data_IF_479371688533
#
_entry.id   IF_479371688533
#
_cell.length_a   1.000
_cell.length_b   1.000
_cell.length_c   1.000
_cell.angle_alpha   90.00
_cell.angle_beta   90.00
_cell.angle_gamma   90.00
#
_symmetry.space_group_name_H-M   'P 1'
#
loop_
_entity.id
_entity.type
_entity.pdbx_description
1 polymer ?
#
# COMPACT_ATOMS: atom_id res chain seq x y z
N UNK A 1 12.22 -20.89 -6.38
CA UNK A 1 11.30 -20.88 -5.00
C UNK A 1 11.28 -19.43 -4.69
N UNK A 2 9.94 -18.91 -4.27
CA UNK A 2 9.92 -17.83 -3.52
C UNK A 2 9.47 -17.53 -1.86
N UNK A 3 10.05 -16.89 -1.34
CA UNK A 3 10.02 -17.08 0.77
C UNK A 3 9.79 -15.80 0.97
N UNK A 4 8.83 -15.93 1.91
CA UNK A 4 7.97 -14.78 2.77
C UNK A 4 8.31 -15.28 4.05
N UNK A 5 8.18 -14.19 4.67
CA UNK A 5 8.48 -14.36 6.41
C UNK A 5 7.96 -13.26 6.86
N UNK A 6 7.11 -13.59 8.02
CA UNK A 6 6.22 -12.62 8.99
C UNK A 6 7.49 -12.20 10.51
N UNK A 7 6.89 -10.67 10.55
CA UNK A 7 8.23 -10.41 11.77
C UNK A 7 7.17 -9.34 12.45
N UNK A 8 7.43 -9.12 13.13
CA UNK A 8 6.95 -8.09 14.43
C UNK A 8 7.60 -7.12 14.90
N UNK A 9 7.21 -5.87 14.83
CA UNK A 9 7.86 -4.69 15.48
C UNK A 9 7.00 -4.24 16.25
N UNK A 10 7.73 -3.23 17.40
CA UNK A 10 7.53 -2.17 18.11
C UNK A 10 7.77 -1.35 17.48
N UNK A 11 7.25 0.06 16.94
CA UNK A 11 7.80 1.48 16.78
C UNK A 11 6.54 2.49 17.07
N UNK A 12 7.60 3.44 17.76
CA UNK A 12 6.90 4.39 18.78
C UNK A 12 5.85 3.78 19.82
N UNK A 13 6.37 2.79 20.04
CA UNK A 13 5.75 2.15 20.95
C UNK A 13 4.32 1.75 20.83
N UNK A 14 4.25 1.45 19.30
CA UNK A 14 2.89 0.94 18.79
C UNK A 14 3.19 -0.46 18.08
N UNK A 15 2.41 -1.08 17.85
CA UNK A 15 2.77 -2.76 16.54
C UNK A 15 2.52 -2.30 15.65
N UNK A 16 3.66 -2.81 14.86
CA UNK A 16 3.61 -3.08 13.52
C UNK A 16 3.90 -4.69 13.20
N UNK A 17 3.15 -4.72 12.21
CA UNK A 17 3.11 -6.22 11.40
C UNK A 17 3.70 -6.05 10.17
N UNK A 18 4.42 -6.97 9.84
CA UNK A 18 5.68 -6.98 8.44
C UNK A 18 5.37 -8.22 7.87
N UNK A 19 4.77 -8.40 6.53
CA UNK A 19 5.69 -9.38 5.71
C UNK A 19 6.70 -9.07 4.71
N UNK A 20 7.49 -9.81 4.72
CA UNK A 20 9.19 -9.29 4.02
C UNK A 20 9.01 -10.51 3.29
N UNK A 21 8.87 -10.17 1.35
CA UNK A 21 8.81 -11.15 0.67
C UNK A 21 9.77 -11.30 -0.85
N UNK A 22 9.89 -12.06 -1.09
CA UNK A 22 10.57 -12.02 -2.52
C UNK A 22 9.33 -11.49 -3.70
N UNK A 23 9.89 -10.51 -4.71
CA UNK A 23 9.01 -9.41 -5.55
C UNK A 23 8.26 -10.89 -6.65
N UNK A 24 8.35 -12.29 -6.58
CA UNK A 24 8.32 -12.90 -7.57
C UNK A 24 6.76 -13.98 -6.90
N UNK A 25 6.84 -13.24 -5.18
CA UNK A 25 5.87 -13.99 -4.49
C UNK A 25 4.08 -12.76 -4.48
N UNK A 26 4.56 -11.50 -5.09
CA UNK A 26 3.40 -10.25 -5.25
C UNK A 26 2.63 -10.83 -6.19
N UNK A 27 1.88 -10.90 -5.83
CA UNK A 27 0.44 -10.46 -6.67
C UNK A 27 -0.71 -9.81 -6.54
N UNK A 28 -1.45 -8.98 -7.12
CA UNK A 28 -2.22 -8.13 -6.94
C UNK A 28 -4.11 -9.07 -7.60
N UNK A 29 -4.50 -8.84 -6.47
CA UNK A 29 -5.71 -9.89 -6.74
C UNK A 29 -7.22 -8.76 -6.16
N UNK A 30 -8.35 -8.89 -6.65
CA UNK A 30 -9.33 -8.62 -6.48
C UNK A 30 -10.10 -9.64 -5.61
N UNK A 31 -10.50 -9.57 -4.38
CA UNK A 31 -11.33 -10.16 -3.39
C UNK A 31 -12.93 -10.22 -3.37
N UNK A 32 -13.14 -9.19 -3.69
CA UNK A 32 -14.58 -8.63 -4.05
C UNK A 32 -14.71 -8.00 -2.37
N UNK A 33 -16.21 -7.77 -2.32
CA UNK A 33 -16.32 -6.85 -0.81
C UNK A 33 -16.01 -7.91 0.42
N UNK A 34 -14.82 -7.80 0.54
CA UNK A 34 -14.85 -8.70 2.28
C UNK A 34 -13.71 -8.46 2.90
N UNK A 35 -13.26 -8.93 4.11
CA UNK A 35 -12.04 -8.52 5.11
C UNK A 35 -11.02 -9.67 4.44
N UNK A 36 -9.64 -8.66 4.38
CA UNK A 36 -8.27 -9.52 4.21
C UNK A 36 -8.31 -10.73 4.88
N UNK A 37 -8.82 -10.48 6.35
CA UNK A 37 -8.13 -11.51 7.37
C UNK A 37 -9.38 -12.65 6.96
N UNK A 38 -10.29 -12.28 6.12
CA UNK A 38 -11.22 -13.82 5.82
C UNK A 38 -11.06 -14.57 4.62
N UNK A 39 -9.80 -14.18 3.89
CA UNK A 39 -9.04 -14.49 2.53
C UNK A 39 -9.03 -15.83 3.03
N UNK A 40 -8.55 -16.73 2.15
CA UNK A 40 -7.69 -18.05 1.90
C UNK A 40 -6.20 -17.59 1.52
N UNK A 41 -5.82 -16.47 1.45
CA UNK A 41 -4.85 -16.28 0.85
C UNK A 41 -3.49 -14.91 1.61
N UNK A 42 -2.57 -15.04 1.64
CA UNK A 42 -1.87 -14.46 2.97
C UNK A 42 -1.59 -12.91 2.01
N UNK A 43 -1.11 -12.05 2.81
CA UNK A 43 -1.30 -10.31 2.18
C UNK A 43 -1.81 -8.83 3.42
N UNK A 44 -1.74 -8.37 2.67
CA UNK A 44 -2.33 -6.80 3.16
C UNK A 44 -3.38 -6.32 2.23
N UNK A 45 -4.49 -5.38 2.76
CA UNK A 45 -5.23 -4.56 2.13
C UNK A 45 -4.12 -4.20 0.69
N UNK A 46 -5.49 -3.44 -0.07
CA UNK A 46 -4.66 -2.82 -1.63
C UNK A 46 -5.15 -1.02 -1.68
N UNK A 47 -5.03 -1.14 -2.39
CA UNK A 47 -5.31 0.37 -2.53
C UNK A 47 -6.59 0.90 -2.55
N UNK A 48 -7.17 2.53 -2.23
CA UNK A 48 -8.03 2.68 -2.17
C UNK A 48 -9.35 2.83 -3.21
N UNK A 49 -10.75 2.64 -2.13
CA UNK A 49 -12.01 2.51 -2.77
C UNK A 49 -13.17 3.68 -2.43
N UNK A 50 -14.04 3.78 -3.26
CA UNK A 50 -15.23 4.39 -2.92
C UNK A 50 -16.37 3.51 -1.93
N UNK A 51 -16.79 3.93 -0.86
CA UNK A 51 -17.56 3.06 0.10
C UNK A 51 -18.78 2.77 -0.51
N UNK A 52 -19.58 3.54 -1.40
CA UNK A 52 -20.59 3.54 -1.75
C UNK A 52 -20.68 2.25 -2.88
N UNK A 53 -20.08 1.90 -3.79
CA UNK A 53 -20.26 1.43 -4.66
C UNK A 53 -19.01 0.33 -4.86
N UNK A 54 -17.88 0.36 -4.33
CA UNK A 54 -16.84 -0.33 -4.07
C UNK A 54 -15.91 -0.14 -5.34
N UNK A 55 -16.28 0.96 -6.36
CA UNK A 55 -15.29 0.91 -7.36
C UNK A 55 -13.97 1.78 -6.72
N UNK A 56 -12.62 1.12 -7.66
CA UNK A 56 -11.21 2.16 -7.05
C UNK A 56 -11.05 2.96 -7.27
N UNK A 57 -10.35 3.82 -6.61
CA UNK A 57 -10.20 5.33 -6.72
C UNK A 57 -8.55 5.34 -6.71
N UNK A 58 -8.06 4.33 -6.55
CA UNK A 58 -6.20 4.11 -6.79
C UNK A 58 -6.02 2.98 -8.13
N UNK A 59 -5.05 3.18 -8.63
CA UNK A 59 -4.54 1.99 -9.55
C UNK A 59 -4.10 0.71 -8.87
N UNK A 60 -4.91 -0.21 -9.51
CA UNK A 60 -4.49 -2.01 -9.26
C UNK A 60 -4.71 -2.34 -10.46
N UNK A 61 -3.80 -2.98 -11.12
CA UNK A 61 -3.23 -3.81 -12.25
C UNK A 61 -2.69 -4.92 -11.58
N UNK A 62 -2.59 -6.50 -12.34
CA UNK A 62 -1.92 -7.54 -12.95
C UNK A 62 -1.95 -7.47 -14.16
N UNK A 63 -0.73 -8.23 -14.48
CA UNK A 63 -0.30 -8.57 -16.01
C UNK A 63 -0.93 -7.66 -17.21
N UNK A 64 -0.51 -6.29 -16.85
CA UNK A 64 -1.40 -5.16 -17.79
C UNK A 64 -2.66 -5.03 -17.87
N UNK A 65 -3.43 -5.89 -17.12
CA UNK A 65 -5.22 -5.88 -16.86
C UNK A 65 -5.39 -5.03 -15.52
N UNK A 66 -6.51 -4.44 -15.20
CA UNK A 66 -7.11 -3.71 -13.98
C UNK A 66 -7.44 -5.48 -13.14
N UNK A 67 -7.47 -4.95 -11.83
CA UNK A 67 -7.98 -5.61 -11.25
C UNK A 67 -9.55 -5.78 -10.24
N UNK A 68 -9.78 -4.17 -10.89
CA UNK A 68 -11.09 -4.25 -10.48
C UNK A 68 -11.77 -3.22 -10.93
N UNK A 69 -13.21 -2.78 -10.98
CA UNK A 69 -13.20 -1.53 -11.81
C UNK A 69 -12.70 -0.49 -10.87
N UNK A 70 -12.44 0.44 -12.15
CA UNK A 70 -11.50 1.55 -11.51
C UNK A 70 -9.83 1.32 -11.41
N UNK A 71 -9.40 0.33 -11.11
CA UNK A 71 -8.26 0.06 -10.92
C UNK A 71 -6.96 0.30 -12.00
N UNK A 72 -7.29 1.29 -13.21
CA UNK A 72 -6.16 1.56 -14.18
C UNK A 72 -6.08 3.22 -13.58
N UNK A 73 -6.67 3.75 -12.80
CA UNK A 73 -6.17 4.95 -12.71
C UNK A 73 -6.29 6.06 -10.88
N UNK A 74 -6.14 6.96 -10.65
CA UNK A 74 -5.63 7.20 -9.50
C UNK A 74 -6.57 8.45 -9.56
N UNK A 75 -8.17 8.24 -8.62
CA UNK A 75 -9.23 8.98 -8.56
C UNK A 75 -8.77 10.37 -7.94
N UNK A 76 -9.36 11.74 -7.60
CA UNK A 76 -9.25 12.59 -6.75
C UNK A 76 -10.50 12.36 -6.23
N UNK A 77 -10.68 13.59 -4.99
CA UNK A 77 -12.02 13.83 -4.47
C UNK A 77 -12.72 14.74 -5.31
N UNK A 78 -13.80 14.11 -5.56
CA UNK A 78 -14.80 15.51 -6.02
C UNK A 78 -14.77 15.59 -7.42
N UNK A 79 -14.02 14.65 -8.40
CA UNK A 79 -14.13 14.52 -9.75
C UNK A 79 -12.90 15.45 -9.97
N UNK A 80 -12.23 15.81 -8.61
CA UNK A 80 -10.70 16.85 -9.31
C UNK A 80 -9.40 15.19 -9.97
N UNK A 81 -8.98 15.51 -11.19
CA UNK A 81 -7.75 14.80 -11.41
C UNK A 81 -6.52 14.58 -10.77
N UNK A 82 -6.53 14.13 -9.95
CA UNK A 82 -5.45 14.09 -8.56
C UNK A 82 -4.29 12.92 -9.37
N UNK A 83 -2.50 13.30 -9.35
CA UNK A 83 -2.18 12.10 -9.20
C UNK A 83 -1.55 11.56 -7.67
N UNK A 84 -1.09 10.53 -7.61
CA UNK A 84 -0.90 9.46 -6.51
C UNK A 84 0.21 8.92 -6.39
N UNK A 85 1.19 8.50 -5.42
CA UNK A 85 2.31 7.45 -5.49
C UNK A 85 1.36 6.18 -6.23
N UNK A 86 2.15 5.63 -6.84
CA UNK A 86 2.00 3.96 -7.38
C UNK A 86 3.20 3.66 -7.65
N UNK A 87 3.14 2.15 -7.11
CA UNK A 87 4.41 1.55 -7.38
C UNK A 87 4.00 0.23 -8.51
N UNK A 88 5.44 0.20 -9.22
CA UNK A 88 5.07 -0.96 -10.09
C UNK A 88 6.08 -1.93 -10.13
N UNK A 89 5.82 -3.03 -10.34
CA UNK A 89 6.63 -4.17 -10.66
C UNK A 89 6.75 -4.31 -12.33
N UNK A 90 7.55 -4.09 -13.09
CA UNK A 90 7.51 -3.86 -14.24
C UNK A 90 9.41 -5.20 -15.06
N UNK A 91 9.07 -4.52 -16.48
CA UNK A 91 10.13 -5.86 -17.09
C UNK A 91 10.04 -7.09 -16.87
N UNK A 92 8.79 -7.70 -16.55
CA UNK A 92 8.49 -8.82 -16.45
C UNK A 92 8.24 -9.59 -14.98
N UNK A 93 8.73 -8.37 -14.27
CA UNK A 93 8.75 -9.25 -12.70
C UNK A 93 9.96 -8.82 -12.04
N UNK A 94 11.13 -8.18 -12.50
CA UNK A 94 12.63 -8.34 -12.14
C UNK A 94 12.86 -6.41 -11.73
N UNK A 95 12.20 -5.94 -11.68
CA UNK A 95 12.40 -4.36 -11.58
C UNK A 95 11.36 -3.75 -10.71
N UNK A 96 11.79 -3.15 -9.68
CA UNK A 96 10.66 -2.07 -9.32
C UNK A 96 10.86 -0.66 -8.90
N UNK A 97 9.75 0.28 -9.01
CA UNK A 97 9.40 1.75 -9.56
C UNK A 97 8.52 2.08 -8.54
N UNK A 98 8.65 3.76 -8.37
CA UNK A 98 7.90 4.35 -8.12
C UNK A 98 7.16 5.56 -8.95
N UNK A 99 5.89 6.02 -9.54
CA UNK A 99 5.85 7.06 -10.21
C UNK A 99 4.62 8.36 -9.27
N UNK A 100 4.49 9.03 -9.90
CA UNK A 100 3.16 10.24 -9.38
C UNK A 100 2.67 10.12 -10.85
N UNK A 101 1.24 9.48 -10.74
CA UNK A 101 0.44 9.46 -11.72
C UNK A 101 -1.17 9.32 -11.80
N UNK A 102 -1.36 10.05 -12.65
CA UNK A 102 -2.91 9.95 -12.48
C UNK A 102 -3.71 8.35 -13.21
N UNK A 103 -2.96 7.97 -14.17
CA UNK A 103 -3.34 7.02 -15.01
C UNK A 103 -1.45 5.59 -15.07
N UNK A 104 -2.17 4.89 -15.16
CA UNK A 104 -1.19 3.72 -14.95
C UNK A 104 -0.09 3.53 -16.55
N UNK A 105 -0.87 4.48 -17.99
CA UNK A 105 -0.20 4.50 -18.89
C UNK A 105 0.81 5.96 -18.77
N UNK A 106 1.05 7.04 -17.66
CA UNK A 106 1.53 8.01 -17.89
C UNK A 106 3.06 7.28 -17.54
N UNK A 107 3.24 6.41 -17.16
CA UNK A 107 4.92 5.46 -16.66
C UNK A 107 5.88 5.54 -17.84
N UNK A 108 5.27 5.60 -19.07
CA UNK A 108 6.56 5.18 -20.00
C UNK A 108 6.71 3.31 -19.94
N UNK A 109 6.62 2.83 -18.67
CA UNK A 109 7.22 1.60 -18.45
C UNK A 109 6.30 0.63 -19.51
N UNK A 110 7.22 -0.59 -20.12
CA UNK A 110 6.84 -2.59 -20.71
C UNK A 110 6.80 -3.14 -19.84
N UNK A 111 5.94 -3.84 -20.30
CA UNK A 111 5.44 -5.53 -19.20
C UNK A 111 5.64 -5.14 -17.43
N UNK A 112 4.42 -4.39 -17.17
CA UNK A 112 3.72 -3.99 -15.84
C UNK A 112 3.71 -5.06 -15.40
N UNK A 113 4.01 -6.39 -14.60
CA UNK A 113 3.79 -7.45 -14.00
C UNK A 113 2.60 -6.85 -13.35
N UNK A 114 2.91 -5.44 -12.26
CA UNK A 114 2.05 -5.36 -11.32
C UNK A 114 1.78 -3.70 -11.15
N UNK A 115 0.89 -3.28 -11.02
CA UNK A 115 0.56 -1.48 -10.18
C UNK A 115 -0.24 -1.48 -9.48
N UNK A 116 0.52 -0.73 -8.22
CA UNK A 116 -0.31 -0.09 -6.86
C UNK A 116 -0.40 0.78 -6.01
N UNK A 117 -1.65 1.71 -6.51
CA UNK A 117 -1.44 3.14 -5.99
C UNK A 117 -1.67 3.06 -4.51
N UNK A 118 -1.65 4.04 -4.42
CA UNK A 118 -1.24 4.56 -2.58
C UNK A 118 -0.70 6.06 -2.79
N UNK A 119 -0.15 6.73 -1.37
CA UNK A 119 0.33 7.74 -1.32
C UNK A 119 1.49 7.46 -0.96
N UNK A 120 2.92 8.53 -1.50
CA UNK A 120 3.98 8.56 -1.80
C UNK A 120 4.37 8.53 -0.35
N UNK A 121 6.10 8.22 0.15
CA UNK A 121 6.31 8.54 0.91
C UNK A 121 7.77 9.10 0.88
N UNK A 122 8.48 8.58 -0.14
CA UNK A 122 9.68 8.91 -1.05
C UNK A 122 10.82 9.14 0.37
N UNK A 123 11.43 7.72 0.64
CA UNK A 123 12.38 7.44 1.71
C UNK A 123 13.47 7.98 0.75
N UNK A 124 13.86 7.92 -0.31
CA UNK A 124 15.21 8.55 -0.68
C UNK A 124 15.52 9.91 -1.07
N UNK A 125 14.31 10.60 -0.61
CA UNK A 125 14.68 12.01 -0.24
C UNK A 125 14.85 12.74 0.83
N UNK A 126 15.54 13.38 1.45
CA UNK A 126 15.67 14.13 2.55
C UNK A 126 15.10 14.83 3.10
N UNK A 127 13.99 14.67 3.93
CA UNK A 127 13.04 16.69 4.31
C UNK A 127 13.87 17.01 6.03
N UNK A 128 13.55 18.30 5.96
CA UNK A 128 14.18 18.99 7.04
C UNK A 128 12.99 18.47 8.28
N UNK A 129 12.08 18.21 8.19
CA UNK A 129 11.02 17.64 9.18
C UNK A 129 9.62 17.49 8.69
N UNK A 130 8.92 16.73 9.24
CA UNK A 130 7.84 16.25 8.85
C UNK A 130 6.60 17.33 8.38
N UNK A 131 6.94 18.76 8.24
CA UNK A 131 6.23 19.66 7.72
C UNK A 131 6.47 19.64 6.49
N UNK A 132 7.91 20.06 5.86
CA UNK A 132 8.35 20.21 4.89
C UNK A 132 7.96 18.50 4.09
N UNK A 133 7.73 17.13 4.89
CA UNK A 133 7.28 15.94 4.01
C UNK A 133 5.57 15.81 3.55
N UNK A 134 5.26 16.58 4.46
CA UNK A 134 3.57 16.81 4.21
C UNK A 134 3.20 17.91 2.91
N UNK A 135 4.54 19.05 3.14
CA UNK A 135 4.27 20.30 1.57
C UNK A 135 4.62 18.85 0.52
N UNK A 136 5.20 18.34 0.84
CA UNK A 136 5.95 17.93 -0.44
C UNK A 136 5.04 17.09 -1.01
N UNK A 137 3.90 15.96 -0.13
CA UNK A 137 2.96 15.37 -0.78
C UNK A 137 1.81 15.90 -0.50
N UNK A 138 1.67 16.96 -0.73
CA UNK A 138 0.33 17.64 -0.61
C UNK A 138 -0.47 17.70 0.70
N UNK A 139 -0.03 17.26 1.36
CA UNK A 139 -0.18 16.07 2.91
C UNK A 139 -1.22 17.22 3.96
N UNK A 140 -1.21 18.70 3.58
CA UNK A 140 -1.35 19.94 4.80
C UNK A 140 -2.81 20.71 4.40
N UNK A 141 -3.72 19.91 3.44
CA UNK A 141 -5.33 20.47 3.27
C UNK A 141 -6.30 20.24 4.35
N UNK A 142 -7.41 20.06 4.07
CA UNK A 142 -8.88 19.64 4.36
C UNK A 142 -9.29 18.53 3.96
N UNK A 143 -8.95 17.50 3.94
CA UNK A 143 -9.24 16.08 3.84
C UNK A 143 -10.94 15.56 2.89
N UNK A 144 -11.73 16.86 3.20
CA UNK A 144 -13.07 17.07 3.32
C UNK A 144 -13.22 18.11 2.53
N UNK A 145 -12.41 19.28 2.17
CA UNK A 145 -12.53 19.88 1.26
C UNK A 145 -12.40 19.88 -0.16
N UNK A 146 -13.23 19.58 -1.01
CA UNK A 146 -13.27 19.94 -2.17
C UNK A 146 -12.14 20.94 -3.14
N UNK A 147 -12.12 22.70 -2.24
CA UNK A 147 -11.44 23.53 -2.46
C UNK A 147 -9.81 22.71 -2.95
N UNK A 148 -9.14 22.03 -2.01
CA UNK A 148 -8.03 21.96 -1.36
C UNK A 148 -7.44 21.23 -2.22
N UNK A 149 -8.70 20.00 -2.77
CA UNK A 149 -7.65 19.13 -4.12
C UNK A 149 -7.62 20.16 -5.22
N UNK A 150 -5.76 19.57 -5.31
CA UNK A 150 -5.02 20.08 -6.56
C UNK A 150 -5.33 19.37 -7.54
N UNK A 151 -5.57 19.35 -8.46
CA UNK A 151 -4.91 19.05 -9.78
C UNK A 151 -3.50 18.63 -10.35
N UNK A 152 -2.78 17.13 -10.34
CA UNK A 152 -1.81 17.03 -10.60
C UNK A 152 -0.64 16.70 -9.57
N UNK A 153 -1.43 16.82 -8.20
CA UNK A 153 -0.04 16.45 -6.83
C UNK A 153 -0.23 15.47 -6.38
N UNK A 154 0.84 15.70 -6.13
CA UNK A 154 1.49 14.17 -5.17
C UNK A 154 0.92 12.98 -4.40
N UNK A 155 -0.30 13.86 -3.99
CA UNK A 155 -1.42 12.50 -3.30
C UNK A 155 -2.93 13.84 -3.85
N UNK A 156 -4.05 13.03 -3.98
CA UNK A 156 -5.29 13.40 -3.78
C UNK A 156 -5.17 13.58 -2.10
N UNK A 157 -5.21 14.73 -1.73
CA UNK A 157 -5.14 15.18 -0.33
C UNK A 157 -6.95 14.48 0.36
N UNK A 158 -7.19 13.21 1.05
CA UNK A 158 -8.21 12.72 1.21
C UNK A 158 -7.45 11.52 2.62
N UNK A 159 -8.23 10.67 3.63
CA UNK A 159 -8.09 10.57 4.53
C UNK A 159 -7.16 10.72 5.34
N UNK A 160 -6.55 12.23 5.44
CA UNK A 160 -5.84 12.97 6.57
C UNK A 160 -4.24 12.07 6.82
N UNK A 161 -3.25 12.00 6.12
CA UNK A 161 -2.09 11.58 5.90
C UNK A 161 -1.50 11.97 7.20
N UNK A 162 -1.64 12.68 8.34
CA UNK A 162 -1.17 13.85 9.10
C UNK A 162 -1.43 13.49 10.65
N UNK A 163 -2.54 12.50 10.65
CA UNK A 163 -3.29 11.99 11.93
C UNK A 163 -3.01 10.34 12.09
N UNK A 164 -2.44 10.41 13.13
CA UNK A 164 -2.42 8.94 13.33
C UNK A 164 -3.37 7.68 13.68
N UNK A 165 -3.69 6.89 12.88
CA UNK A 165 -4.46 6.04 12.37
C UNK A 165 -4.07 4.68 11.91
N UNK A 166 -4.53 3.45 11.84
CA UNK A 166 -4.25 2.20 11.44
C UNK A 166 -3.34 2.58 10.10
N UNK A 167 -2.50 1.82 9.32
CA UNK A 167 -2.36 2.92 7.99
C UNK A 167 -1.41 1.36 7.68
N UNK A 168 -1.39 0.92 6.52
CA UNK A 168 -0.99 -0.12 5.48
C UNK A 168 -0.29 0.34 4.58
N UNK A 169 1.06 -0.43 4.23
CA UNK A 169 2.23 0.53 3.37
C UNK A 169 2.87 -0.77 2.68
N UNK A 170 3.76 -0.18 1.99
CA UNK A 170 4.22 -1.49 0.57
C UNK A 170 5.26 -0.90 0.36
N UNK A 171 6.57 -1.41 0.36
CA UNK A 171 8.31 -0.93 -0.09
C UNK A 171 8.90 -2.25 -0.21
N UNK A 172 10.16 -1.55 -1.07
CA UNK A 172 10.94 -2.05 -1.82
C UNK A 172 12.42 -1.74 -0.86
N UNK A 173 13.45 -2.70 -0.12
CA UNK A 173 14.47 -2.56 0.40
C UNK A 173 15.33 -3.11 -0.66
N UNK A 174 15.48 -3.07 -2.28
CA UNK A 174 16.72 -3.29 -3.30
C UNK A 174 16.67 -5.10 -3.24
N UNK A 175 16.09 -5.34 -2.41
CA UNK A 175 15.95 -7.28 -2.61
C UNK A 175 14.64 -8.23 -2.62
N UNK A 176 13.40 -7.40 -1.07
CA UNK A 176 12.43 -8.17 -1.04
C UNK A 176 11.53 -6.42 -0.84
N UNK A 177 9.89 -6.99 -0.90
CA UNK A 177 9.03 -6.78 -1.18
C UNK A 177 8.59 -6.55 0.72
N UNK A 178 8.51 -4.71 1.22
CA UNK A 178 7.85 -5.29 2.38
C UNK A 178 6.72 -4.44 1.87
N UNK A 179 5.14 -5.76 3.28
CA UNK A 179 3.57 -5.47 3.08
C UNK A 179 3.97 -5.16 4.86
N UNK A 180 3.81 -4.06 5.44
CA UNK A 180 3.54 -3.66 6.61
C UNK A 180 1.82 -2.99 6.73
N UNK A 181 1.52 -4.00 8.47
CA UNK A 181 0.46 -2.93 9.00
C UNK A 181 0.62 -2.60 10.38
N UNK A 182 0.14 -1.23 10.74
CA UNK A 182 0.49 -0.53 11.60
C UNK A 182 -0.91 -0.25 12.50
N UNK A 183 -0.64 -0.07 13.61
CA UNK A 183 -1.37 -0.48 14.87
C UNK A 183 -1.62 0.91 14.68
N UNK A 184 -1.29 1.94 14.64
CA UNK A 184 -1.61 3.81 14.46
C UNK A 184 -0.30 4.53 14.17
N UNK A 185 -0.21 5.12 13.07
CA UNK A 185 0.47 6.05 12.62
C UNK A 185 0.43 7.10 11.43
N UNK A 186 0.60 8.18 11.58
CA UNK A 186 0.94 9.31 10.55
C UNK A 186 1.65 8.59 9.16
N UNK A 187 1.80 9.24 8.22
CA UNK A 187 2.37 8.76 6.59
C UNK A 187 4.02 9.61 6.75
N UNK A 188 3.95 10.00 7.96
CA UNK A 188 6.00 10.56 8.11
C UNK A 188 6.11 9.37 9.09
N UNK A 189 5.57 9.13 10.12
CA UNK A 189 6.40 7.76 11.02
C UNK A 189 6.28 6.62 9.75
N UNK A 190 5.27 6.14 9.31
CA UNK A 190 5.40 5.07 8.29
C UNK A 190 6.55 5.04 7.46
N UNK A 191 6.86 6.63 6.81
CA UNK A 191 8.28 6.61 5.81
C UNK A 191 9.16 6.33 6.58
N UNK A 192 9.65 6.53 7.85
CA UNK A 192 10.47 6.55 8.92
C UNK A 192 10.88 4.93 9.34
N UNK A 193 9.92 4.69 9.35
CA UNK A 193 9.54 2.77 9.68
C UNK A 193 10.31 2.46 8.33
N UNK A 194 9.60 2.65 7.04
CA UNK A 194 9.79 1.94 5.80
C UNK A 194 11.78 2.18 5.35
N UNK A 195 12.46 3.38 5.84
CA UNK A 195 13.68 3.82 5.77
C UNK A 195 14.52 3.32 6.60
N UNK A 196 14.13 3.01 7.97
CA UNK A 196 14.56 2.18 8.75
C UNK A 196 14.50 0.63 8.69
N UNK A 197 14.08 -0.14 7.67
CA UNK A 197 14.10 -0.82 6.92
C UNK A 197 14.87 -1.36 5.68
N UNK A 198 15.63 -0.17 5.32
CA UNK A 198 16.16 0.34 4.03
C UNK A 198 15.63 0.08 2.74
N UNK A 199 14.20 0.67 3.02
CA UNK A 199 13.23 0.52 1.74
C UNK A 199 14.06 1.96 0.71
N UNK A 200 13.85 2.33 -0.07
CA UNK A 200 14.51 3.23 -0.77
C UNK A 200 13.20 3.70 -1.59
N UNK A 201 12.29 2.72 -1.81
CA UNK A 201 11.26 2.95 -2.73
C UNK A 201 10.01 2.92 -1.96
N UNK A 202 8.78 3.50 -1.26
CA UNK A 202 7.78 2.81 -0.72
C UNK A 202 6.42 3.73 -1.00
N UNK A 203 5.14 3.16 -0.42
CA UNK A 203 4.36 3.98 -0.61
C UNK A 203 2.91 3.47 0.67
N UNK A 204 2.27 4.20 0.77
CA UNK A 204 0.98 4.13 1.85
C UNK A 204 -0.07 3.16 0.96
N UNK A 205 -0.91 2.43 1.09
CA UNK A 205 -1.86 2.04 0.87
C UNK A 205 -3.23 2.62 1.83
N UNK A 206 -4.13 1.83 1.92
CA UNK A 206 -5.70 2.66 1.79
C UNK A 206 -5.23 2.10 3.40
N UNK A 207 -5.72 2.73 4.28
CA UNK A 207 -5.74 2.34 5.76
C UNK A 207 -6.73 2.66 7.01
N UNK A 208 -6.99 3.74 8.28
CA UNK A 208 -8.11 2.86 9.02
C UNK A 208 -8.74 2.05 8.97
N UNK A 209 -9.86 1.56 9.03
CA UNK A 209 -10.52 0.09 9.17
C UNK A 209 -9.93 -0.60 7.95
N UNK A 210 -9.70 -0.26 7.05
CA UNK A 210 -9.18 -0.78 5.89
C UNK A 210 -7.47 -1.55 6.06
N UNK A 211 -7.19 -1.38 7.19
CA UNK A 211 -5.67 -1.29 7.74
C UNK A 211 -5.93 -2.99 7.89
N UNK A 212 -5.47 -4.08 7.18
CA UNK A 212 -5.63 -5.60 7.48
C UNK A 212 -4.66 -6.69 7.04
N UNK A 213 -4.19 -7.41 7.41
CA UNK A 213 -2.81 -8.45 7.17
C UNK A 213 -3.39 -9.75 7.79
N UNK A 214 -3.25 -10.73 6.76
CA UNK A 214 -3.17 -11.97 7.25
C UNK A 214 -2.05 -12.44 6.54
N UNK A 215 -1.37 -13.27 7.33
CA UNK A 215 0.07 -14.22 7.66
C UNK A 215 0.48 -15.53 7.87
N UNK A 216 1.10 -15.96 7.88
CA UNK A 216 1.43 -17.42 8.24
C UNK A 216 3.07 -16.96 9.29
N UNK A 217 2.89 -17.96 10.10
CA UNK A 217 3.74 -18.53 11.60
C UNK A 217 4.37 -19.56 11.74
N UNK A 218 5.16 -20.03 10.75
CA UNK A 218 5.90 -21.13 10.97
C UNK A 218 5.93 -21.46 12.56
N UNK A 219 5.10 -23.05 12.86
CA UNK A 219 5.52 -23.56 13.99
C UNK A 219 5.42 -24.80 14.53
N UNK A 220 6.15 -25.17 14.39
CA UNK A 220 6.77 -26.81 14.13
C UNK A 220 7.29 -27.09 12.92
N UNK A 221 7.89 -26.23 12.31
CA UNK A 221 7.97 -26.38 10.48
C UNK A 221 6.63 -26.54 9.65
N UNK A 222 5.74 -25.94 10.31
CA UNK A 222 4.25 -25.80 9.16
C UNK A 222 3.63 -24.84 9.68
N UNK A 223 3.49 -23.58 8.46
CA UNK A 223 2.81 -22.34 8.26
C UNK A 223 1.75 -22.47 9.14
N UNK A 224 1.05 -21.93 9.71
CA UNK A 224 -0.17 -21.62 10.38
C UNK A 224 -0.55 -20.22 9.98
N UNK A 225 -1.79 -20.03 9.38
CA UNK A 225 -3.24 -18.80 9.32
C UNK A 225 -2.73 -17.93 10.65
N UNK A 226 -2.79 -16.99 10.55
CA UNK A 226 -2.46 -15.94 11.34
C UNK A 226 -3.13 -14.57 10.61
N UNK A 227 -3.84 -13.38 11.38
CA UNK A 227 -4.24 -12.08 11.12
C UNK A 227 -4.19 -11.33 11.97
N UNK A 228 -3.89 -10.41 11.28
CA UNK A 228 -3.99 -8.97 12.16
C UNK A 228 -5.32 -7.87 11.78
N UNK A 229 -5.86 -7.28 12.56
CA UNK A 229 -6.73 -6.09 12.25
C UNK A 229 -6.77 -5.82 13.45
N UNK A 230 -5.48 -4.22 13.51
CA UNK A 230 -5.83 -3.45 14.67
C UNK A 230 -7.16 -2.52 14.61
N UNK A 231 -8.01 -2.26 13.79
CA UNK A 231 -9.15 -2.14 14.31
C UNK A 231 -10.32 -2.87 14.94
N UNK A 232 -9.86 -4.17 14.88
CA UNK A 232 -10.79 -5.01 14.65
C UNK A 232 -12.24 -5.03 14.30
N UNK A 233 -12.11 -4.47 12.89
CA UNK A 233 -13.49 -3.94 12.21
C UNK A 233 -13.97 -4.56 10.92
N UNK A 234 -12.60 -6.16 10.68
CA UNK A 234 -13.00 -6.52 9.77
C UNK A 234 -13.32 -5.89 8.41
N UNK A 235 -13.48 -4.68 8.09
CA UNK A 235 -14.12 -4.18 7.41
C UNK A 235 -13.39 -4.76 5.92
N UNK A 236 -14.68 -4.64 4.91
CA UNK A 236 -15.17 -5.20 3.79
C UNK A 236 -14.08 -3.83 2.59
N UNK A 237 -12.84 -4.79 1.91
CA UNK A 237 -11.75 -3.91 0.89
C UNK A 237 -12.25 -4.52 -0.31
N UNK A 238 -11.85 -4.16 -1.24
CA UNK A 238 -12.12 -5.00 -2.57
C UNK A 238 -11.03 -5.78 -3.34
N UNK A 239 -9.53 -4.79 -2.85
CA UNK A 239 -8.21 -5.76 -3.78
C UNK A 239 -7.50 -6.51 -2.07
N UNK A 240 -6.56 -6.96 -2.80
CA UNK A 240 -5.02 -7.24 -1.71
C UNK A 240 -3.93 -7.10 -2.69
N UNK A 241 -2.99 -7.00 -2.05
CA UNK A 241 -1.25 -7.19 -1.95
C UNK A 241 -1.48 -8.42 -1.63
N UNK A 242 -1.60 -9.73 -1.98
CA UNK A 242 -1.54 -11.40 -2.34
C UNK A 242 0.03 -11.30 -2.17
N UNK A 243 0.64 -12.21 -1.05
CA UNK A 243 1.66 -13.05 -0.77
C UNK A 243 1.60 -14.51 -1.28
N UNK A 244 2.06 -15.05 -2.22
CA UNK A 244 2.18 -16.50 -2.39
C UNK A 244 3.64 -17.27 -3.02
N UNK A 245 4.52 -16.62 -1.56
CA UNK A 245 5.37 -17.39 -1.23
C UNK A 245 5.26 -19.04 -1.35
N UNK A 246 6.05 -19.80 -2.09
CA UNK A 246 6.38 -21.06 -1.83
C UNK A 246 6.64 -21.28 -0.47
N UNK A 247 7.25 -21.01 0.45
CA UNK A 247 8.00 -20.88 1.59
C UNK A 247 7.50 -20.22 2.47
N UNK A 248 7.72 -20.42 3.56
CA UNK A 248 7.05 -19.42 4.76
C UNK A 248 8.18 -19.36 6.02
N UNK A 249 9.56 -18.57 6.60
CA UNK A 249 10.43 -18.49 7.55
C UNK A 249 10.08 -17.51 8.42
#
# INVERSE_FOLDING_TARGET
>A
MTVAQHIQYSHNGKLVHAIKADLGAIVLRNIGATAVVNQPKFGVNGTFFNLTNGQLTGIAMQNGARVHTNGHLNQGPCGTATKRGTMYCYNGGNAISTGVVGAYTETSLSNIKWAIGGYSLFPNVSYANSAAFYTAINGTGDANACTDAKANTQNAYRFSPSINRPRTAIGWDGSKIWLAVFQSENAYEVRQFMINRGCNLAIMLDGGSSSQMKYAVVRNGNPSPVSYDPGNEQRPVYTMVAVEATDWV
#
